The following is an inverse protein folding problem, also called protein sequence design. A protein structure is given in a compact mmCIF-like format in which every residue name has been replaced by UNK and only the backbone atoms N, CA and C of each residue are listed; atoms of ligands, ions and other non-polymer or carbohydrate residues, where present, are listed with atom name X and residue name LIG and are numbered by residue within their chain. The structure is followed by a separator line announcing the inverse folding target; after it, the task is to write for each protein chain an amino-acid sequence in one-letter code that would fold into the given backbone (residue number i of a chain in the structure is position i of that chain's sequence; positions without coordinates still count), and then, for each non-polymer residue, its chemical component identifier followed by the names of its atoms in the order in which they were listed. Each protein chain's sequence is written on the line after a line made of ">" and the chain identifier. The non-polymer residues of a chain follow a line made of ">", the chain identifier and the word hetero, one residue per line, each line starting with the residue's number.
data_IF_714697714919
#
_entry.id   IF_714697714919
#
_cell.length_a   1.000
_cell.length_b   1.000
_cell.length_c   1.000
_cell.angle_alpha   90.00
_cell.angle_beta   90.00
_cell.angle_gamma   90.00
#
_symmetry.space_group_name_H-M   'P 1'
#
loop_
_entity.id
_entity.type
_entity.pdbx_description
1 polymer ?
#
# COMPACT_ATOMS: atom_id res chain seq x y z
N UNK A 1 -7.53 16.45 -28.48
CA UNK A 1 -6.42 15.54 -27.97
C UNK A 1 -6.83 15.33 -26.74
N UNK A 2 -6.46 13.66 -26.38
CA UNK A 2 -6.93 12.82 -25.38
C UNK A 2 -5.57 13.14 -24.30
N UNK A 3 -5.99 14.01 -23.31
CA UNK A 3 -4.81 13.66 -22.42
C UNK A 3 -4.88 12.39 -22.04
N UNK A 4 -3.52 11.41 -22.29
CA UNK A 4 -3.92 10.57 -21.67
C UNK A 4 -3.77 10.45 -20.39
N UNK A 5 -4.38 10.02 -19.49
CA UNK A 5 -4.61 9.73 -18.34
C UNK A 5 -3.83 8.80 -17.17
N UNK A 6 -2.73 8.43 -18.38
CA UNK A 6 -2.04 7.17 -17.96
C UNK A 6 -1.15 7.87 -16.53
N UNK A 7 -0.51 7.17 -15.73
CA UNK A 7 0.10 7.05 -14.65
C UNK A 7 1.60 7.60 -15.14
N UNK A 8 2.29 8.69 -14.74
CA UNK A 8 3.56 8.64 -15.12
C UNK A 8 4.44 8.00 -14.78
N UNK A 9 5.58 7.25 -15.58
CA UNK A 9 6.55 6.15 -15.08
C UNK A 9 7.54 6.74 -14.42
N UNK A 10 8.24 6.79 -13.56
CA UNK A 10 9.58 7.12 -13.55
C UNK A 10 11.13 5.75 -13.16
N UNK A 11 12.34 6.21 -13.50
CA UNK A 11 13.09 5.29 -13.03
C UNK A 11 14.38 5.38 -12.09
N UNK A 12 14.15 4.42 -11.40
CA UNK A 12 15.21 5.56 -9.91
C UNK A 12 16.43 4.95 -10.17
N UNK A 13 17.01 4.70 -11.53
CA UNK A 13 18.40 4.42 -12.03
C UNK A 13 18.95 5.92 -12.96
N UNK A 14 17.53 6.42 -13.41
CA UNK A 14 17.72 8.03 -13.87
C UNK A 14 18.39 9.10 -12.98
N UNK A 15 18.90 9.99 -13.53
CA UNK A 15 19.54 11.03 -12.74
C UNK A 15 18.45 11.87 -11.94
N UNK A 16 18.87 12.42 -11.01
CA UNK A 16 17.79 13.52 -10.14
C UNK A 16 17.15 14.61 -11.61
N UNK A 17 18.09 14.93 -12.04
CA UNK A 17 17.54 15.69 -13.09
C UNK A 17 16.52 15.69 -14.32
N UNK A 18 16.59 13.92 -14.20
CA UNK A 18 15.44 13.42 -15.13
C UNK A 18 14.26 13.22 -14.67
N UNK A 19 14.64 12.17 -13.30
CA UNK A 19 13.32 12.08 -12.74
C UNK A 19 12.60 12.87 -11.78
N UNK A 20 13.06 14.40 -11.12
CA UNK A 20 12.66 15.36 -10.09
C UNK A 20 11.44 16.05 -10.80
N UNK A 21 11.59 16.50 -12.24
CA UNK A 21 10.59 16.94 -12.58
C UNK A 21 9.18 16.19 -12.98
N UNK A 22 9.69 14.60 -13.84
CA UNK A 22 8.21 14.02 -13.82
C UNK A 22 7.70 13.73 -12.23
N UNK A 23 8.31 13.44 -11.50
CA UNK A 23 7.81 13.08 -10.12
C UNK A 23 7.10 14.14 -9.44
N UNK A 24 7.29 15.59 -9.57
CA UNK A 24 6.74 16.60 -9.13
C UNK A 24 5.62 17.05 -10.27
N UNK A 25 5.57 16.46 -11.27
CA UNK A 25 4.45 16.80 -12.08
C UNK A 25 3.19 15.82 -11.98
N UNK A 26 3.97 14.42 -11.48
CA UNK A 26 3.10 13.32 -11.01
C UNK A 26 2.15 13.71 -9.72
N UNK A 27 2.85 13.84 -8.78
CA UNK A 27 2.51 14.23 -7.75
C UNK A 27 1.50 15.09 -7.30
N UNK A 28 1.83 16.63 -8.20
CA UNK A 28 0.60 17.59 -7.83
C UNK A 28 -0.50 17.66 -8.94
N UNK A 29 -0.46 16.71 -10.18
CA UNK A 29 -1.30 17.38 -10.97
C UNK A 29 -2.11 15.73 -10.79
N UNK A 30 -1.33 14.59 -10.97
CA UNK A 30 -1.94 13.14 -10.82
C UNK A 30 -2.38 12.63 -9.74
N UNK A 31 -1.54 12.48 -9.04
CA UNK A 31 -1.51 12.03 -7.53
C UNK A 31 -1.04 10.53 -7.19
N UNK A 32 -0.32 10.24 -8.69
CA UNK A 32 0.27 8.64 -8.71
C UNK A 32 1.52 8.35 -9.26
N UNK A 33 2.26 8.01 -9.16
CA UNK A 33 3.45 7.50 -10.23
C UNK A 33 3.86 5.94 -10.21
N UNK A 34 4.34 5.83 -11.49
CA UNK A 34 4.66 4.37 -11.19
C UNK A 34 6.33 4.35 -11.20
N UNK A 35 6.99 3.40 -10.64
CA UNK A 35 8.24 3.36 -10.25
C UNK A 35 8.83 1.97 -10.73
N UNK A 36 10.22 2.29 -11.89
CA UNK A 36 11.25 0.97 -12.13
C UNK A 36 12.22 1.58 -11.13
N UNK A 37 13.32 0.28 -11.57
CA UNK A 37 14.71 0.79 -11.16
C UNK A 37 14.70 0.80 -9.45
N UNK A 38 13.81 0.36 -8.79
CA UNK A 38 13.97 0.39 -7.83
C UNK A 38 14.75 0.04 -6.91
N UNK A 39 15.62 -1.14 -7.86
CA UNK A 39 16.41 -2.36 -7.06
C UNK A 39 16.21 -3.77 -5.92
N UNK A 40 14.91 -3.17 -5.60
CA UNK A 40 14.09 -5.05 -5.16
C UNK A 40 13.87 -6.07 -6.22
N UNK A 41 14.70 -6.91 -5.80
CA UNK A 41 14.32 -8.31 -6.55
C UNK A 41 12.77 -8.74 -7.21
N UNK A 42 12.46 -8.92 -8.01
CA UNK A 42 10.84 -9.40 -8.17
C UNK A 42 10.73 -10.30 -7.39
N UNK A 43 11.70 -11.63 -7.23
CA UNK A 43 10.93 -12.43 -6.23
C UNK A 43 11.01 -12.47 -5.11
N UNK A 44 11.62 -10.99 -4.21
CA UNK A 44 11.04 -10.64 -3.03
C UNK A 44 9.35 -9.92 -3.17
N UNK A 45 9.00 -9.58 -4.34
CA UNK A 45 7.79 -9.07 -4.31
C UNK A 45 6.89 -10.27 -4.40
N UNK A 46 7.42 -10.73 -5.29
CA UNK A 46 6.59 -12.11 -5.12
C UNK A 46 6.15 -12.97 -3.96
N UNK A 47 7.33 -13.12 -3.63
CA UNK A 47 7.25 -13.85 -2.01
C UNK A 47 6.31 -13.07 -1.05
N UNK A 48 6.71 -11.46 -1.04
CA UNK A 48 5.46 -11.00 0.21
C UNK A 48 4.15 -10.66 -0.37
N UNK A 49 4.23 -11.28 -1.67
CA UNK A 49 2.71 -11.51 -1.74
C UNK A 49 1.65 -12.76 -1.47
N UNK A 50 2.62 -13.40 -1.46
CA UNK A 50 2.92 -15.26 -1.69
C UNK A 50 2.03 -15.22 0.03
N UNK A 51 3.02 -14.31 0.85
CA UNK A 51 3.01 -14.39 2.43
C UNK A 51 1.96 -13.83 2.81
N UNK A 52 1.66 -12.68 2.28
CA UNK A 52 0.01 -12.27 2.36
C UNK A 52 -1.01 -12.54 2.05
N UNK A 53 -1.06 -13.26 1.20
CA UNK A 53 -2.35 -14.40 0.85
C UNK A 53 -2.36 -15.24 2.00
N UNK A 54 -1.66 -15.61 2.25
CA UNK A 54 -0.89 -16.66 3.11
C UNK A 54 -1.89 -16.60 4.62
N UNK A 55 -1.01 -15.71 4.92
CA UNK A 55 -1.75 -14.86 5.67
C UNK A 55 -3.14 -14.65 6.15
N UNK A 56 -3.13 -14.06 5.30
CA UNK A 56 -4.76 -13.21 5.63
C UNK A 56 -6.02 -14.37 5.16
N UNK A 57 -5.64 -15.80 4.53
CA UNK A 57 -6.25 -16.96 4.68
C UNK A 57 -6.82 -17.43 6.08
N UNK A 58 -5.61 -17.64 6.66
CA UNK A 58 -5.69 -17.94 8.19
C UNK A 58 -7.24 -17.86 8.73
N UNK A 59 -7.60 -19.02 9.35
CA UNK A 59 -8.59 -18.87 10.73
C UNK A 59 -8.94 -17.24 11.06
N UNK A 60 -9.62 -16.83 11.26
CA UNK A 60 -9.91 -15.22 11.94
C UNK A 60 -9.04 -15.25 13.57
N UNK A 61 -9.65 -16.47 14.35
CA UNK A 61 -8.97 -16.97 15.96
C UNK A 61 -7.20 -17.02 15.58
N UNK A 62 -6.80 -16.97 14.42
CA UNK A 62 -5.01 -17.34 14.42
C UNK A 62 -4.63 -16.13 14.43
N UNK A 63 -5.30 -14.78 13.32
CA UNK A 63 -4.74 -14.12 13.00
C UNK A 63 -5.37 -12.93 14.43
N UNK A 64 -6.38 -12.92 14.82
CA UNK A 64 -6.87 -11.97 16.35
C UNK A 64 -5.34 -11.99 16.71
N UNK A 65 -4.58 -13.76 17.73
CA UNK A 65 -3.95 -13.77 18.23
C UNK A 65 -2.89 -12.70 17.79
N UNK A 66 -2.51 -12.07 16.93
CA UNK A 66 -1.28 -11.32 16.66
C UNK A 66 -2.08 -9.84 16.37
N UNK A 67 -3.23 -8.61 16.99
CA UNK A 67 -4.18 -8.28 17.11
C UNK A 67 -2.96 -7.29 17.33
N UNK A 68 -3.17 -6.14 16.65
CA UNK A 68 -2.64 -4.95 17.49
C UNK A 68 -3.12 -4.76 18.62
N UNK A 69 -2.18 -3.62 19.70
CA UNK A 69 -3.17 -3.42 21.01
C UNK A 69 -2.35 -1.65 21.46
N UNK A 70 -3.37 -1.43 22.05
CA UNK A 70 -2.91 0.12 22.46
C UNK A 70 -1.39 0.37 22.74
N UNK A 71 -1.00 -0.73 23.40
CA UNK A 71 0.56 0.03 23.36
C UNK A 71 1.28 -0.70 22.54
N UNK A 72 1.14 -1.36 21.26
CA UNK A 72 1.90 -1.81 20.11
C UNK A 72 1.07 -2.06 18.87
N UNK A 73 1.14 -1.42 18.16
CA UNK A 73 0.69 -1.04 16.70
C UNK A 73 0.79 -1.71 15.84
N UNK A 74 1.66 -2.63 16.08
CA UNK A 74 2.04 -3.65 14.99
C UNK A 74 1.39 -4.73 15.30
N UNK A 75 1.02 -5.42 14.21
CA UNK A 75 0.45 -6.35 14.25
C UNK A 75 -1.03 -6.29 12.97
N UNK A 76 -1.81 -7.61 13.57
CA UNK A 76 -3.18 -7.35 12.84
C UNK A 76 -4.53 -6.36 13.06
N UNK A 77 -4.91 -5.90 12.28
CA UNK A 77 -5.95 -4.87 12.00
C UNK A 77 -7.08 -5.95 11.37
N UNK A 78 -8.22 -6.03 12.51
CA UNK A 78 -9.26 -7.11 11.90
C UNK A 78 -10.10 -6.21 11.19
N UNK A 79 -11.09 -6.77 10.13
CA UNK A 79 -12.13 -5.93 9.83
C UNK A 79 -12.80 -4.98 10.60
N UNK A 80 -13.66 -4.15 10.56
CA UNK A 80 -14.51 -2.93 11.01
C UNK A 80 -13.24 -2.94 12.56
N UNK A 81 -12.08 -2.81 12.40
CA UNK A 81 -11.07 -2.31 13.98
C UNK A 81 -11.57 -0.86 13.50
N UNK A 82 -11.81 0.01 12.71
CA UNK A 82 -11.52 1.62 12.24
C UNK A 82 -12.74 1.78 12.18
N UNK A 83 -13.08 3.06 12.51
CA UNK A 83 -14.44 3.65 12.44
C UNK A 83 -14.33 5.43 11.51
N UNK A 84 -13.80 5.39 10.82
CA UNK A 84 -13.54 6.60 10.01
C UNK A 84 -13.98 8.13 10.73
N UNK A 85 -15.83 7.82 10.42
CA UNK A 85 -16.75 8.62 10.78
C UNK A 85 -17.32 8.47 12.36
N UNK A 86 -16.90 9.37 12.78
CA UNK A 86 -17.77 9.85 14.47
C UNK A 86 -19.35 9.50 14.57
N UNK A 87 -19.88 9.16 14.08
CA UNK A 87 -20.94 8.73 13.38
C UNK A 87 -21.17 7.49 13.86
N UNK A 88 -20.58 6.68 13.90
CA UNK A 88 -20.46 5.50 14.27
C UNK A 88 -21.28 4.05 13.88
N UNK A 89 -21.71 4.35 12.18
CA UNK A 89 -22.68 3.26 11.63
C UNK A 89 -22.16 2.72 10.58
N UNK A 90 -21.25 2.93 9.96
CA UNK A 90 -20.10 2.31 9.08
C UNK A 90 -18.62 1.98 9.58
N UNK A 91 -18.40 0.78 9.44
CA UNK A 91 -16.89 0.41 9.98
C UNK A 91 -16.16 0.33 8.80
N UNK A 92 -14.74 0.21 8.68
CA UNK A 92 -13.93 -0.02 7.47
C UNK A 92 -13.64 -1.46 7.31
N UNK A 93 -14.14 -1.85 6.36
CA UNK A 93 -13.92 -3.15 5.21
C UNK A 93 -12.77 -3.62 4.91
N UNK A 94 -11.96 -3.50 5.39
CA UNK A 94 -10.35 -3.71 5.34
C UNK A 94 -9.88 -4.69 6.43
N UNK A 95 -8.88 -5.39 6.40
CA UNK A 95 -7.70 -6.22 7.29
C UNK A 95 -6.84 -5.78 6.82
N UNK A 96 -5.50 -5.65 7.93
CA UNK A 96 -3.97 -5.06 7.49
C UNK A 96 -3.44 -6.10 8.59
N UNK A 97 -2.29 -5.86 8.38
CA UNK A 97 -0.99 -6.47 9.11
C UNK A 97 0.41 -4.98 9.38
#
# INVERSE_FOLDING_TARGET
>A
MTSSSSIPLIDLKDSDDTVLPVLERALTEIGFVMVQGHSVPEHLVRTMRQQLETYFSRPLSEKLADCITPDNYRGYIPLGFFSPNSHGATRDQYEGY
#
